data_IF_637286946072
#
_entry.id   IF_637286946072
#
_cell.length_a   1.000
_cell.length_b   1.000
_cell.length_c   1.000
_cell.angle_alpha   90.00
_cell.angle_beta   90.00
_cell.angle_gamma   90.00
#
_symmetry.space_group_name_H-M   'P 1'
#
loop_
_entity.id
_entity.type
_entity.pdbx_description
1 polymer ?
#
# COMPACT_ATOMS: atom_id res chain seq x y z
N UNK A 1 20.21 0.10 6.98
CA UNK A 1 19.55 -0.77 8.40
C UNK A 1 19.16 -0.68 9.83
N UNK A 2 19.98 0.55 10.48
CA UNK A 2 19.90 0.74 11.49
C UNK A 2 18.89 1.83 12.09
N UNK A 3 17.98 2.68 10.69
CA UNK A 3 16.99 3.09 11.53
C UNK A 3 15.54 2.37 11.63
N UNK A 4 15.42 0.92 11.51
CA UNK A 4 14.55 -0.26 11.23
C UNK A 4 14.45 -1.11 12.57
N UNK A 5 15.35 -1.00 13.58
CA UNK A 5 15.71 -1.36 14.79
C UNK A 5 15.27 -1.29 16.28
N UNK A 6 15.33 0.55 16.04
CA UNK A 6 14.80 1.26 17.39
C UNK A 6 13.22 1.57 17.54
N UNK A 7 12.61 0.82 18.45
CA UNK A 7 11.85 1.47 18.31
C UNK A 7 11.22 2.65 19.00
N UNK A 8 10.28 3.58 18.12
CA UNK A 8 9.95 4.50 18.60
C UNK A 8 9.36 4.77 20.13
N UNK A 9 9.72 5.42 20.77
CA UNK A 9 8.93 5.37 22.58
C UNK A 9 7.78 6.81 22.32
N UNK A 10 8.52 7.74 21.66
CA UNK A 10 7.25 8.93 21.58
C UNK A 10 6.98 8.90 20.07
N UNK A 11 5.64 10.19 20.20
CA UNK A 11 4.74 10.34 18.77
C UNK A 11 5.81 10.59 17.41
N UNK A 12 6.85 11.78 17.98
CA UNK A 12 8.08 12.27 17.29
C UNK A 12 8.81 11.65 16.70
N UNK A 13 8.96 10.60 17.64
CA UNK A 13 10.49 9.15 16.87
C UNK A 13 9.54 8.37 16.55
N UNK A 14 8.09 8.40 16.31
CA UNK A 14 7.27 6.91 15.28
C UNK A 14 7.04 8.15 13.83
N UNK A 15 6.65 9.65 14.07
CA UNK A 15 6.69 9.97 12.59
C UNK A 15 8.06 10.18 11.59
N UNK A 16 9.50 10.45 12.88
CA UNK A 16 10.75 10.77 12.08
C UNK A 16 11.14 9.08 11.51
N UNK A 17 10.90 8.39 12.12
CA UNK A 17 11.83 7.11 11.83
C UNK A 17 10.71 5.99 10.72
N UNK A 18 9.20 6.71 10.39
CA UNK A 18 8.03 5.96 9.83
C UNK A 18 8.51 5.84 8.19
N UNK A 19 8.77 5.04 7.76
CA UNK A 19 8.94 4.60 6.75
C UNK A 19 8.04 3.23 5.65
N UNK A 20 7.96 3.67 4.19
CA UNK A 20 7.34 2.74 3.89
C UNK A 20 7.71 1.43 3.04
N UNK A 21 7.60 0.44 3.67
CA UNK A 21 8.25 -0.58 3.52
C UNK A 21 8.02 -1.41 2.39
N UNK A 22 8.59 -1.98 1.39
CA UNK A 22 8.54 -2.65 0.41
C UNK A 22 9.40 -3.68 0.34
N UNK A 23 9.79 -4.27 1.06
CA UNK A 23 10.74 -5.32 1.51
C UNK A 23 10.53 -6.06 2.07
N UNK A 24 9.44 -7.19 2.69
CA UNK A 24 9.20 -8.18 3.70
C UNK A 24 9.80 -9.63 3.40
N UNK A 25 10.22 -9.97 4.48
CA UNK A 25 10.49 -11.30 4.90
C UNK A 25 9.08 -12.19 4.97
N UNK A 26 9.68 -13.61 4.55
CA UNK A 26 8.69 -14.89 4.59
C UNK A 26 7.83 -14.50 6.04
N UNK A 27 8.53 -14.39 7.29
CA UNK A 27 7.61 -14.84 8.24
C UNK A 27 6.66 -13.81 8.92
N UNK A 28 5.57 -14.48 9.05
CA UNK A 28 4.27 -13.83 9.48
C UNK A 28 4.14 -13.64 10.74
N UNK A 29 3.96 -12.59 11.30
CA UNK A 29 3.64 -12.32 12.38
C UNK A 29 2.40 -13.10 13.01
N UNK A 30 2.64 -13.12 14.20
CA UNK A 30 1.65 -13.83 15.22
C UNK A 30 -0.14 -13.50 15.11
N UNK A 31 -1.02 -14.04 14.71
CA UNK A 31 -2.55 -13.26 14.83
C UNK A 31 -2.80 -12.50 16.02
N UNK A 32 -2.05 -13.23 17.35
CA UNK A 32 -2.50 -11.90 18.06
C UNK A 32 -2.30 -10.39 17.75
N UNK A 33 -0.72 -10.63 17.27
CA UNK A 33 -0.10 -9.25 16.62
C UNK A 33 -1.00 -8.54 15.89
N UNK A 34 -1.69 -9.04 15.35
CA UNK A 34 -2.35 -8.16 14.07
C UNK A 34 -3.92 -7.86 14.88
N UNK A 35 -4.35 -9.24 15.58
CA UNK A 35 -5.70 -8.43 16.46
C UNK A 35 -5.32 -7.13 17.43
N UNK A 36 -4.31 -7.54 17.72
CA UNK A 36 -3.89 -5.83 18.72
C UNK A 36 -3.33 -4.63 18.51
N UNK A 37 -2.87 -4.52 17.36
CA UNK A 37 -2.43 -3.70 15.94
C UNK A 37 -3.97 -2.90 15.70
N UNK A 38 -5.32 -4.22 15.20
CA UNK A 38 -6.40 -3.42 14.67
C UNK A 38 -7.25 -2.94 15.70
N UNK A 39 -6.99 -3.29 17.17
CA UNK A 39 -8.00 -3.16 18.06
C UNK A 39 -7.42 -1.62 18.44
N UNK A 40 -6.19 -1.68 17.97
CA UNK A 40 -5.68 -0.49 18.22
C UNK A 40 -5.87 0.83 17.41
N UNK A 41 -5.83 0.34 15.97
CA UNK A 41 -6.07 1.13 14.72
C UNK A 41 -7.73 1.87 14.74
N UNK A 42 -8.46 0.88 15.29
CA UNK A 42 -10.28 1.57 15.55
C UNK A 42 -10.12 2.69 15.98
N UNK A 43 -9.20 2.86 16.72
CA UNK A 43 -9.10 3.93 17.50
C UNK A 43 -9.29 5.64 16.98
N UNK A 44 -8.90 5.03 15.95
CA UNK A 44 -8.83 6.35 14.78
C UNK A 44 -10.08 7.02 14.47
N UNK A 45 -10.51 8.57 14.84
CA UNK A 45 -11.80 9.23 14.29
C UNK A 45 -12.22 8.66 12.93
N UNK A 46 -13.79 9.31 13.18
CA UNK A 46 -14.08 8.98 11.61
C UNK A 46 -15.45 9.81 11.37
N UNK A 47 -15.94 10.57 10.44
CA UNK A 47 -16.73 11.60 9.68
C UNK A 47 -17.97 11.25 10.96
N UNK A 48 -18.31 11.76 12.09
CA UNK A 48 -19.59 11.93 12.68
C UNK A 48 -19.32 9.98 13.29
N UNK A 49 -18.45 9.77 13.86
CA UNK A 49 -18.72 8.40 14.38
C UNK A 49 -19.10 7.73 13.82
N UNK A 50 -18.57 7.60 12.42
CA UNK A 50 -19.42 6.37 11.78
C UNK A 50 -18.85 5.24 11.77
N UNK A 51 -17.43 4.93 11.91
CA UNK A 51 -16.50 3.62 11.87
C UNK A 51 -16.48 2.92 10.18
N UNK A 52 -16.65 3.16 9.36
CA UNK A 52 -17.28 2.88 8.20
C UNK A 52 -16.61 1.81 7.59
N UNK A 53 -15.15 1.28 8.28
CA UNK A 53 -14.34 0.31 7.65
C UNK A 53 -14.44 -1.21 7.88
N UNK A 54 -14.40 -1.54 6.61
CA UNK A 54 -14.75 -3.09 6.88
C UNK A 54 -13.13 -3.78 6.63
N UNK A 55 -12.90 -4.42 7.70
CA UNK A 55 -11.30 -5.46 7.68
C UNK A 55 -10.91 -6.47 6.77
N UNK A 56 -10.67 -6.92 6.35
CA UNK A 56 -10.21 -8.87 5.50
C UNK A 56 -9.03 -8.54 6.18
N UNK A 57 -7.84 -9.59 6.81
CA UNK A 57 -6.85 -10.28 7.31
C UNK A 57 -6.27 -11.49 6.22
N UNK A 58 -5.81 -11.49 5.35
CA UNK A 58 -5.54 -12.67 4.31
C UNK A 58 -4.07 -12.92 4.33
N UNK A 59 -4.17 -14.27 4.85
CA UNK A 59 -2.22 -15.01 4.51
C UNK A 59 -2.36 -16.22 4.54
N UNK A 60 -1.04 -17.03 3.94
CA UNK A 60 -1.29 -18.23 3.95
C UNK A 60 -1.59 -18.71 2.49
N UNK A 61 -2.42 -19.69 2.40
CA UNK A 61 -3.09 -20.17 1.14
C UNK A 61 -3.59 -19.33 0.14
N UNK A 62 -5.09 -18.78 0.99
CA UNK A 62 -5.54 -17.37 0.61
C UNK A 62 -5.41 -16.07 0.12
N UNK A 63 -3.63 -15.79 0.57
CA UNK A 63 -3.19 -14.81 0.01
C UNK A 63 -2.26 -15.36 -1.14
N UNK A 64 -1.85 -16.61 -1.29
CA UNK A 64 -1.41 -16.72 -2.76
C UNK A 64 -2.34 -17.03 -3.53
N UNK A 65 -3.48 -17.69 -3.39
CA UNK A 65 -4.39 -17.60 -4.32
C UNK A 65 -5.50 -16.17 -5.22
N UNK A 66 -5.25 -15.12 -4.14
CA UNK A 66 -5.71 -14.07 -4.44
C UNK A 66 -4.27 -13.54 -5.52
N UNK A 67 -3.38 -13.51 -4.99
CA UNK A 67 -1.98 -13.18 -5.97
C UNK A 67 -2.03 -13.34 -7.29
N UNK A 68 -2.09 -15.34 -7.26
CA UNK A 68 -2.14 -15.85 -8.86
C UNK A 68 -3.25 -15.13 -9.40
N UNK A 69 -4.62 -15.21 -8.89
CA UNK A 69 -5.99 -14.47 -10.06
C UNK A 69 -5.83 -13.29 -10.06
N UNK A 70 -5.36 -11.87 -9.26
CA UNK A 70 -4.92 -11.23 -9.51
C UNK A 70 -3.92 -11.04 -11.00
N UNK A 71 -2.34 -12.25 -10.41
CA UNK A 71 -1.63 -11.96 -12.06
C UNK A 71 -2.50 -12.58 -13.11
N UNK A 72 -3.22 -13.23 -12.92
CA UNK A 72 -4.02 -13.96 -13.98
C UNK A 72 -4.68 -12.70 -14.78
N UNK A 73 -5.57 -11.90 -14.33
CA UNK A 73 -6.51 -10.81 -14.64
C UNK A 73 -5.62 -9.92 -15.43
N UNK A 74 -3.91 -9.79 -14.60
CA UNK A 74 -3.71 -8.72 -15.64
C UNK A 74 -2.46 -9.06 -16.59
N UNK A 75 -2.79 -10.12 -16.91
CA UNK A 75 -2.05 -11.21 -17.99
C UNK A 75 -3.50 -11.01 -19.29
N UNK A 76 -4.68 -11.07 -19.05
CA UNK A 76 -6.05 -10.93 -19.39
C UNK A 76 -5.98 -9.46 -20.16
N UNK A 77 -6.06 -8.59 -19.31
CA UNK A 77 -6.21 -7.07 -18.95
C UNK A 77 -5.04 -6.11 -18.63
N UNK A 78 -3.81 -6.12 -19.33
CA UNK A 78 -2.74 -5.50 -18.78
C UNK A 78 -3.06 -3.86 -18.12
N UNK A 79 -4.29 -3.18 -18.88
CA UNK A 79 -4.15 -1.87 -18.74
C UNK A 79 -5.53 -1.81 -17.29
N UNK A 80 -5.64 -2.91 -16.53
CA UNK A 80 -6.95 -3.30 -15.90
C UNK A 80 -8.36 -2.51 -16.43
N UNK A 81 -9.46 -2.69 -15.02
CA UNK A 81 -10.35 -2.47 -15.59
C UNK A 81 -11.16 -0.93 -15.64
N UNK A 82 -10.49 0.08 -15.69
CA UNK A 82 -10.70 1.08 -15.37
C UNK A 82 -10.61 1.44 -13.95
N UNK A 83 -10.55 3.30 -13.86
CA UNK A 83 -10.18 3.49 -12.20
C UNK A 83 -12.14 4.45 -11.77
N UNK A 84 -12.40 4.02 -11.09
CA UNK A 84 -13.53 5.15 -10.55
C UNK A 84 -13.98 6.88 -10.24
N UNK A 85 -12.24 7.14 -10.21
CA UNK A 85 -11.55 8.06 -9.65
C UNK A 85 -10.28 8.31 -9.87
N UNK A 86 -9.78 9.65 -10.56
CA UNK A 86 -8.65 9.77 -10.64
C UNK A 86 -7.46 9.51 -9.75
N UNK A 87 -6.52 8.55 -9.27
CA UNK A 87 -5.35 8.55 -8.33
C UNK A 87 -4.93 10.19 -8.77
N UNK A 88 -4.48 10.16 -9.38
CA UNK A 88 -3.58 11.76 -9.83
C UNK A 88 -4.62 12.79 -10.75
N UNK A 89 -4.54 14.57 -10.08
CA UNK A 89 -5.49 14.96 -10.78
C UNK A 89 -5.23 14.98 -12.38
N UNK A 90 -5.61 15.36 -13.18
CA UNK A 90 -5.63 15.31 -14.84
C UNK A 90 -4.48 16.85 -14.83
N UNK A 91 -3.48 16.91 -15.41
CA UNK A 91 -2.89 18.35 -15.74
C UNK A 91 -2.33 18.60 -14.92
N UNK A 92 -1.58 18.19 -13.74
CA UNK A 92 -1.17 18.19 -12.52
C UNK A 92 -0.14 19.29 -13.16
N UNK A 93 -0.14 20.51 -12.04
CA UNK A 93 0.50 21.53 -12.82
C UNK A 93 1.90 21.87 -11.06
N UNK A 94 3.12 22.11 -11.84
CA UNK A 94 4.01 22.40 -10.96
C UNK A 94 2.89 23.61 -9.40
N UNK A 95 4.24 23.36 -7.90
CA UNK A 95 4.96 22.35 -7.94
C UNK A 95 4.89 20.43 -7.81
N UNK A 96 3.57 19.81 -8.26
CA UNK A 96 3.36 18.94 -7.97
C UNK A 96 3.49 17.79 -8.81
N UNK A 97 3.57 18.52 -9.78
CA UNK A 97 4.63 17.45 -10.88
C UNK A 97 6.10 17.33 -10.95
N UNK A 98 6.31 17.87 -10.41
CA UNK A 98 8.08 18.13 -10.45
C UNK A 98 8.37 17.10 -8.97
N UNK A 99 7.08 17.38 -7.82
CA UNK A 99 7.63 16.37 -6.93
C UNK A 99 7.50 14.81 -7.22
N UNK A 100 6.77 14.70 -8.02
CA UNK A 100 5.85 13.33 -8.79
C UNK A 100 7.34 12.65 -9.70
N UNK A 101 7.63 13.47 -10.20
CA UNK A 101 8.90 13.10 -11.15
C UNK A 101 9.92 12.33 -10.58
N UNK A 102 10.17 13.60 -9.54
CA UNK A 102 11.47 13.35 -8.37
C UNK A 102 11.10 12.36 -7.69
N UNK A 103 10.66 11.26 -7.32
CA UNK A 103 10.37 10.67 -6.36
C UNK A 103 10.47 9.43 -7.20
N UNK A 104 9.67 9.40 -8.35
CA UNK A 104 9.79 8.66 -8.98
C UNK A 104 11.15 8.41 -9.80
N UNK A 105 12.17 9.16 -10.03
CA UNK A 105 13.54 9.11 -10.46
C UNK A 105 13.98 8.61 -9.46
N UNK A 106 14.29 9.36 -8.10
CA UNK A 106 14.66 8.69 -7.12
C UNK A 106 14.82 7.07 -6.40
N UNK A 107 13.32 6.73 -6.29
CA UNK A 107 13.05 5.40 -6.35
C UNK A 107 13.81 4.29 -7.13
N UNK A 108 13.53 4.88 -8.92
CA UNK A 108 13.82 3.75 -10.11
C UNK A 108 15.60 3.81 -10.24
N UNK A 109 16.15 5.07 -9.06
CA UNK A 109 17.88 5.24 -9.01
C UNK A 109 18.39 4.49 -8.13
N UNK A 110 17.63 4.29 -6.70
CA UNK A 110 17.57 3.23 -5.96
C UNK A 110 17.67 1.68 -6.06
N UNK A 111 16.63 1.64 -6.86
CA UNK A 111 16.33 0.03 -7.45
C UNK A 111 16.78 -0.23 -8.94
N UNK A 112 18.50 0.61 -9.12
CA UNK A 112 18.99 0.19 -10.27
C UNK A 112 18.35 -0.05 -11.61
N UNK A 113 17.14 0.51 -12.18
CA UNK A 113 16.48 0.50 -13.18
C UNK A 113 16.25 1.60 -13.60
N UNK A 114 16.58 1.53 -14.93
CA UNK A 114 16.99 2.67 -15.73
C UNK A 114 15.94 2.82 -16.22
N UNK A 115 16.05 4.10 -17.20
CA UNK A 115 14.64 4.75 -17.61
C UNK A 115 14.08 3.67 -19.13
N UNK A 116 15.22 3.14 -19.76
CA UNK A 116 14.74 2.31 -20.72
C UNK A 116 14.31 1.09 -20.30
N UNK A 117 14.71 0.45 -19.27
CA UNK A 117 14.31 -0.73 -18.92
C UNK A 117 12.45 -0.82 -18.55
N UNK A 118 12.17 -0.51 -19.68
CA UNK A 118 11.02 -1.07 -19.39
C UNK A 118 10.06 -2.43 -18.82
N UNK A 119 10.91 -3.27 -19.04
CA UNK A 119 10.54 -4.65 -18.43
C UNK A 119 10.81 -4.57 -16.99
N UNK A 120 11.86 -3.67 -16.59
CA UNK A 120 12.33 -4.01 -15.13
C UNK A 120 11.00 -2.75 -14.37
N UNK A 121 10.67 -1.64 -14.85
CA UNK A 121 9.57 -0.72 -14.41
C UNK A 121 8.39 -1.33 -14.41
N UNK A 122 8.02 -2.59 -14.80
CA UNK A 122 6.96 -3.10 -15.09
C UNK A 122 6.78 -4.09 -14.40
N UNK A 123 7.66 -4.91 -13.93
CA UNK A 123 8.19 -6.06 -12.97
C UNK A 123 8.06 -5.22 -11.56
N UNK A 124 8.63 -4.06 -11.11
CA UNK A 124 8.47 -3.21 -10.22
C UNK A 124 6.72 -2.89 -9.52
N UNK A 125 6.44 -2.14 -10.95
CA UNK A 125 5.12 -1.92 -10.87
C UNK A 125 4.07 -3.38 -10.04
N UNK A 126 4.39 -4.63 -10.60
CA UNK A 126 3.45 -5.61 -10.22
C UNK A 126 3.96 -5.96 -8.91
N UNK A 127 4.91 -6.10 -8.51
CA UNK A 127 5.34 -6.08 -6.71
C UNK A 127 4.21 -5.45 -5.89
N UNK A 128 3.46 -4.34 -6.47
CA UNK A 128 2.34 -3.90 -5.25
C UNK A 128 1.14 -4.83 -5.36
N UNK A 129 0.91 -5.41 -6.35
CA UNK A 129 -0.11 -6.20 -6.77
C UNK A 129 0.35 -7.93 -6.32
N UNK A 130 1.43 -8.14 -5.31
CA UNK A 130 2.30 -8.80 -5.07
C UNK A 130 2.53 -9.01 -3.31
N UNK A 131 1.83 -7.63 -3.07
CA UNK A 131 2.25 -6.77 -1.94
C UNK A 131 3.31 -6.86 -0.97
N UNK A 132 4.43 -6.77 -2.24
CA UNK A 132 6.06 -6.88 -1.91
C UNK A 132 6.73 -7.80 -1.13
N UNK A 133 5.69 -9.31 -1.41
CA UNK A 133 6.35 -9.86 -0.41
C UNK A 133 6.11 -10.46 0.79
N UNK A 134 5.07 -9.30 1.03
CA UNK A 134 4.32 -9.71 2.58
C UNK A 134 3.67 -10.70 2.48
N UNK A 135 3.64 -11.50 3.81
CA UNK A 135 3.14 -12.88 4.17
C UNK A 135 2.04 -12.67 5.09
N UNK A 136 1.36 -11.20 5.13
CA UNK A 136 -0.24 -10.73 5.42
C UNK A 136 -0.21 -9.50 4.54
N UNK A 137 -1.66 -9.76 4.60
CA UNK A 137 -2.12 -8.55 3.51
C UNK A 137 -3.64 -8.25 4.61
N UNK A 138 -3.51 -7.06 4.50
CA UNK A 138 -5.13 -6.09 5.11
C UNK A 138 -5.48 -5.41 4.14
N UNK A 139 -6.89 -5.52 3.96
CA UNK A 139 -7.72 -4.76 2.85
C UNK A 139 -8.61 -4.28 4.18
N UNK A 140 -8.84 -2.67 3.48
CA UNK A 140 -9.73 -2.10 4.52
C UNK A 140 -10.83 -1.67 3.16
N UNK A 141 -11.85 -1.78 3.50
CA UNK A 141 -13.06 -1.11 2.43
C UNK A 141 -13.89 -0.82 3.38
N UNK A 142 -14.90 0.30 2.36
CA UNK A 142 -16.18 0.99 2.96
C UNK A 142 -17.26 0.48 2.37
N UNK A 143 -18.65 0.71 2.52
CA UNK A 143 -19.72 0.51 2.17
C UNK A 143 -20.14 1.56 0.74
N UNK A 144 -20.34 1.79 -0.35
CA UNK A 144 -20.56 2.59 -1.25
C UNK A 144 -21.65 3.44 -0.97
N UNK A 145 -21.95 3.68 -0.19
CA UNK A 145 -23.30 4.35 0.69
C UNK A 145 -22.36 5.67 1.55
N UNK A 146 -21.20 5.29 1.59
CA UNK A 146 -20.84 6.18 2.44
C UNK A 146 -19.88 7.25 1.82
N UNK A 147 -19.68 7.29 0.05
CA UNK A 147 -19.25 8.05 -0.60
C UNK A 147 -18.15 8.96 -0.31
N UNK A 148 -17.69 9.84 -1.07
CA UNK A 148 -16.20 10.28 -0.81
C UNK A 148 -16.01 11.57 0.02
N UNK A 149 -17.07 11.64 0.73
CA UNK A 149 -16.63 11.77 2.16
C UNK A 149 -16.30 11.31 3.11
N UNK A 150 -15.96 10.25 2.70
CA UNK A 150 -15.73 9.32 3.99
C UNK A 150 -14.35 8.25 3.62
N UNK A 151 -13.97 8.45 2.52
CA UNK A 151 -13.02 8.04 2.13
C UNK A 151 -11.63 8.06 2.83
N UNK A 152 -11.42 9.17 3.56
CA UNK A 152 -10.26 9.47 4.01
C UNK A 152 -10.26 9.37 5.60
N UNK A 153 -11.30 8.88 5.80
CA UNK A 153 -11.70 7.49 7.21
C UNK A 153 -11.43 6.13 7.13
#
# INVERSE_FOLDING_TARGET
>A
MEKLSKKATTVSEALDTRLTCRAFTSKAPEKQVIIDLLEKAKRAPSGGNLQPWKIWVVSGNPLKDFIEDVANKIKENPMGEGTEYNIYPPNLKEPYESRRREVGRSMYEVLNIPKEDKAGRLNQFKRNFEFFGAPVAIFFAIDRQMQEGQWSD
#
